data_IF_947684510409
#
_entry.id   IF_947684510409
#
_cell.length_a   1.000
_cell.length_b   1.000
_cell.length_c   1.000
_cell.angle_alpha   90.00
_cell.angle_beta   90.00
_cell.angle_gamma   90.00
#
_symmetry.space_group_name_H-M   'P 1'
#
loop_
_entity.id
_entity.type
_entity.pdbx_description
1 polymer ?
#
# COMPACT_ATOMS: atom_id res chain seq x y z
N UNK A 1 32.21 -29.45 -9.88
CA UNK A 1 33.06 -28.19 -10.13
C UNK A 1 32.61 -27.58 -8.59
N UNK A 2 33.70 -27.27 -7.38
CA UNK A 2 33.29 -25.82 -6.30
C UNK A 2 34.39 -25.11 -7.15
N UNK A 3 33.00 -23.81 -7.74
CA UNK A 3 33.58 -22.66 -8.01
C UNK A 3 34.70 -22.01 -6.91
N UNK A 4 35.85 -21.66 -6.78
CA UNK A 4 35.94 -20.73 -6.05
C UNK A 4 35.72 -18.92 -5.89
N UNK A 5 34.91 -18.51 -6.55
CA UNK A 5 34.72 -17.05 -6.81
C UNK A 5 32.93 -17.25 -7.20
N UNK A 6 31.80 -16.38 -6.93
CA UNK A 6 30.70 -15.84 -7.14
C UNK A 6 30.55 -15.42 -8.65
N UNK A 7 31.49 -14.94 -8.89
CA UNK A 7 31.65 -14.94 -10.30
C UNK A 7 31.65 -16.00 -11.24
N UNK A 8 32.66 -16.90 -10.89
CA UNK A 8 33.04 -18.20 -11.60
C UNK A 8 32.02 -18.81 -11.63
N UNK A 9 31.38 -19.06 -10.39
CA UNK A 9 29.97 -19.55 -10.52
C UNK A 9 28.61 -19.25 -11.38
N UNK A 10 28.39 -17.60 -11.48
CA UNK A 10 27.80 -17.28 -12.67
C UNK A 10 27.58 -17.42 -13.66
N UNK A 11 29.21 -17.27 -13.88
CA UNK A 11 29.57 -17.19 -15.61
C UNK A 11 29.19 -19.19 -16.19
N UNK A 12 29.34 -20.16 -15.40
CA UNK A 12 29.07 -21.50 -15.41
C UNK A 12 27.55 -21.74 -16.15
N UNK A 13 27.18 -20.36 -15.47
CA UNK A 13 25.38 -20.68 -15.77
C UNK A 13 24.74 -19.79 -16.71
N UNK A 14 25.37 -18.93 -17.69
CA UNK A 14 25.36 -18.05 -18.89
C UNK A 14 24.05 -18.96 -19.56
N UNK A 15 23.43 -18.33 -20.23
CA UNK A 15 22.26 -19.11 -20.77
C UNK A 15 23.13 -18.86 -22.68
N UNK A 16 23.94 -17.99 -23.04
CA UNK A 16 24.06 -17.73 -24.20
C UNK A 16 25.91 -17.89 -23.98
N UNK A 17 26.41 -17.96 -25.06
CA UNK A 17 27.84 -17.60 -25.45
C UNK A 17 28.73 -16.31 -25.48
N UNK A 18 27.81 -15.59 -25.98
CA UNK A 18 27.72 -14.17 -26.72
C UNK A 18 27.33 -13.53 -25.20
N UNK A 19 26.93 -13.89 -23.95
CA UNK A 19 27.50 -13.19 -22.61
C UNK A 19 28.79 -12.95 -22.39
N UNK A 20 29.33 -11.88 -21.87
CA UNK A 20 30.52 -11.30 -21.51
C UNK A 20 30.68 -10.99 -19.96
N UNK A 21 31.04 -11.51 -19.14
CA UNK A 21 30.98 -11.11 -17.39
C UNK A 21 32.97 -10.96 -17.50
N UNK A 22 32.96 -9.91 -16.92
CA UNK A 22 34.04 -9.24 -16.47
C UNK A 22 34.69 -10.33 -15.14
N UNK A 23 35.21 -11.04 -15.45
CA UNK A 23 35.99 -12.41 -14.91
C UNK A 23 36.66 -11.31 -13.61
N UNK A 24 37.34 -10.89 -13.25
CA UNK A 24 37.68 -9.93 -12.16
C UNK A 24 37.44 -7.80 -12.30
N UNK A 25 35.76 -8.36 -11.76
CA UNK A 25 35.34 -7.07 -11.13
C UNK A 25 36.02 -6.42 -9.74
N UNK A 26 37.00 -5.43 -9.62
CA UNK A 26 37.61 -5.60 -8.05
C UNK A 26 36.22 -5.49 -7.14
N UNK A 27 36.59 -6.24 -5.79
CA UNK A 27 35.66 -5.85 -4.82
C UNK A 27 35.63 -4.50 -3.97
N UNK A 28 35.12 -3.37 -4.47
CA UNK A 28 35.41 -2.31 -3.77
C UNK A 28 34.12 -1.87 -3.32
N UNK A 29 33.69 -1.33 -1.89
CA UNK A 29 33.02 -1.22 -1.11
C UNK A 29 32.07 -0.32 -1.92
N UNK A 30 31.10 -0.21 -2.28
CA UNK A 30 30.93 0.98 -3.26
C UNK A 30 30.53 2.00 -2.28
N UNK A 31 30.41 1.83 -1.11
CA UNK A 31 30.09 3.65 -0.38
C UNK A 31 31.76 4.15 -0.46
N UNK A 32 32.86 3.46 -0.63
CA UNK A 32 34.02 4.63 -0.72
C UNK A 32 33.88 5.36 -2.00
N UNK A 33 33.24 4.23 -2.94
CA UNK A 33 32.91 4.99 -4.79
C UNK A 33 31.91 6.19 -4.77
N UNK A 34 31.02 5.91 -4.49
CA UNK A 34 29.74 6.44 -3.79
C UNK A 34 29.44 7.45 -2.98
N UNK A 35 30.42 8.15 -2.16
CA UNK A 35 30.10 8.90 -1.09
C UNK A 35 28.91 9.77 -0.60
N UNK A 36 28.33 10.40 -1.91
CA UNK A 36 26.82 11.01 -2.01
C UNK A 36 25.91 9.70 -1.84
N UNK A 37 25.85 8.72 -1.52
CA UNK A 37 24.71 7.66 -1.26
C UNK A 37 24.66 7.09 0.14
N UNK A 38 26.39 7.31 1.29
CA UNK A 38 26.99 7.16 2.29
C UNK A 38 25.34 7.25 3.38
N UNK A 39 24.70 8.66 3.19
CA UNK A 39 23.56 8.80 4.28
C UNK A 39 22.35 8.08 3.87
N UNK A 40 22.12 7.19 2.66
CA UNK A 40 20.96 6.44 2.77
C UNK A 40 21.36 5.10 3.32
N UNK A 41 22.82 4.43 3.14
CA UNK A 41 23.35 3.15 3.98
C UNK A 41 23.48 3.89 5.54
N UNK A 42 23.40 4.83 5.83
CA UNK A 42 23.28 4.95 7.27
C UNK A 42 21.39 4.84 7.75
N UNK A 43 20.76 4.81 7.38
CA UNK A 43 19.39 4.61 7.61
C UNK A 43 19.34 2.71 7.64
N UNK A 44 20.03 1.85 7.17
CA UNK A 44 20.34 0.68 7.18
C UNK A 44 20.39 0.09 8.57
N UNK A 45 21.11 1.19 9.61
CA UNK A 45 21.05 0.96 11.29
C UNK A 45 19.61 0.46 11.58
N UNK A 46 18.41 1.03 11.22
CA UNK A 46 17.18 0.51 11.62
C UNK A 46 16.84 -1.08 11.87
N UNK A 47 18.03 -1.95 10.82
CA UNK A 47 17.79 -3.51 10.97
C UNK A 47 18.00 -3.83 12.46
N UNK A 48 18.80 -3.22 12.91
CA UNK A 48 19.31 -3.33 14.39
C UNK A 48 18.88 -2.94 15.46
N UNK A 49 17.58 -1.87 14.98
CA UNK A 49 16.92 -1.04 15.95
C UNK A 49 15.40 -1.80 16.69
N UNK A 50 14.76 -1.21 17.67
CA UNK A 50 13.55 -2.44 17.72
C UNK A 50 12.71 -2.75 17.22
N UNK A 51 12.36 -1.92 15.92
CA UNK A 51 11.57 -2.36 14.77
C UNK A 51 11.30 -3.52 14.06
N UNK A 52 12.93 -3.96 14.47
CA UNK A 52 13.10 -5.24 13.82
C UNK A 52 13.63 -6.35 14.75
N UNK A 53 13.35 -5.94 15.96
CA UNK A 53 14.23 -6.69 17.33
C UNK A 53 13.17 -8.37 17.21
N UNK A 54 11.91 -8.06 17.18
CA UNK A 54 10.93 -9.36 17.42
C UNK A 54 11.72 -10.30 15.82
N UNK A 55 12.29 -10.04 15.35
CA UNK A 55 12.67 -10.74 13.89
C UNK A 55 13.87 -11.59 14.22
N UNK A 56 15.01 -10.93 14.94
CA UNK A 56 16.19 -11.45 15.46
C UNK A 56 16.13 -12.52 15.82
N UNK A 57 14.91 -13.27 16.95
CA UNK A 57 15.08 -14.93 17.24
C UNK A 57 14.88 -15.36 15.35
N UNK A 58 14.27 -15.00 14.86
CA UNK A 58 14.38 -15.87 13.01
C UNK A 58 15.49 -15.69 12.40
N UNK A 59 15.97 -13.92 11.74
CA UNK A 59 16.47 -14.36 11.41
C UNK A 59 17.66 -13.27 11.71
N UNK A 60 19.03 -13.91 11.50
CA UNK A 60 20.37 -12.74 12.05
C UNK A 60 20.48 -11.40 11.11
N UNK A 61 20.46 -10.51 11.74
CA UNK A 61 20.79 -9.09 11.04
C UNK A 61 21.98 -8.65 10.16
N UNK A 62 22.74 -9.43 10.37
CA UNK A 62 24.40 -8.97 10.25
C UNK A 62 24.25 -9.29 9.07
N UNK A 63 23.93 -9.86 8.00
CA UNK A 63 24.07 -9.90 6.64
C UNK A 63 22.94 -9.12 6.40
N UNK A 64 21.55 -9.00 5.90
CA UNK A 64 20.68 -7.94 6.03
C UNK A 64 21.82 -6.62 6.20
N UNK A 65 21.87 -6.16 7.14
CA UNK A 65 22.52 -5.14 7.26
C UNK A 65 23.58 -4.69 6.54
N UNK A 66 24.62 -5.70 5.98
CA UNK A 66 25.69 -5.83 5.16
C UNK A 66 25.23 -5.28 3.69
N UNK A 67 23.86 -5.87 3.24
CA UNK A 67 23.57 -5.93 2.43
C UNK A 67 23.00 -4.52 2.03
N UNK A 68 21.76 -4.36 2.55
CA UNK A 68 21.32 -2.78 2.59
C UNK A 68 22.09 -2.11 2.47
N UNK A 69 24.00 -1.30 3.46
CA UNK A 69 24.41 -0.73 3.28
C UNK A 69 24.87 -0.75 1.40
N UNK A 70 25.25 -1.80 0.99
CA UNK A 70 25.86 -2.21 -0.40
C UNK A 70 25.10 -1.83 -0.65
N UNK A 71 23.70 -2.14 -1.02
CA UNK A 71 22.79 -1.45 -2.18
C UNK A 71 22.70 -0.18 -2.06
N UNK A 72 22.35 0.11 -0.59
CA UNK A 72 22.37 1.60 -0.59
C UNK A 72 23.38 2.63 -1.15
N UNK A 73 24.74 2.33 -1.03
CA UNK A 73 25.69 2.69 -1.44
C UNK A 73 25.71 2.58 -2.83
N UNK A 74 25.02 1.43 -3.67
CA UNK A 74 24.88 1.36 -5.00
C UNK A 74 24.55 2.02 -6.03
N UNK A 75 22.64 2.55 -5.52
CA UNK A 75 21.67 2.78 -5.84
C UNK A 75 20.61 3.90 -5.25
N UNK A 76 20.90 4.49 -3.54
CA UNK A 76 20.51 4.93 -3.37
C UNK A 76 19.49 4.57 -2.34
N UNK A 77 18.21 5.15 -2.01
CA UNK A 77 17.12 5.34 -1.27
C UNK A 77 16.47 4.37 -2.01
N UNK A 78 15.88 3.74 -3.25
CA UNK A 78 15.56 3.00 -4.32
C UNK A 78 16.08 1.47 -3.64
N UNK A 79 17.07 1.22 -3.43
CA UNK A 79 18.03 -0.11 -3.29
C UNK A 79 18.01 -0.58 -1.99
N UNK A 80 18.07 0.68 -1.05
CA UNK A 80 18.07 0.85 0.15
C UNK A 80 16.48 -0.07 0.90
N UNK A 81 15.24 1.26 0.27
CA UNK A 81 13.98 0.52 0.86
C UNK A 81 13.97 -0.39 0.47
N UNK A 82 13.96 -1.54 -0.65
CA UNK A 82 14.08 -2.84 -1.52
C UNK A 82 14.73 -3.79 -0.29
N UNK A 83 16.22 -3.89 0.78
CA UNK A 83 16.83 -4.15 1.23
C UNK A 83 16.31 -4.16 2.67
N UNK A 84 15.68 -3.14 2.89
CA UNK A 84 15.03 -3.33 3.98
C UNK A 84 13.40 -3.87 3.91
N UNK A 85 12.47 -3.74 3.06
CA UNK A 85 11.89 -4.24 2.54
C UNK A 85 11.46 -6.06 2.09
N UNK A 86 12.68 -6.59 1.74
CA UNK A 86 13.11 -8.05 1.97
C UNK A 86 13.35 -8.69 2.90
N UNK A 87 14.35 -7.64 3.85
CA UNK A 87 14.00 -8.27 5.66
C UNK A 87 12.73 -7.93 5.87
N UNK A 88 11.96 -7.23 6.18
CA UNK A 88 10.46 -7.16 6.16
C UNK A 88 9.79 -8.79 5.85
N UNK A 89 10.06 -8.91 4.49
CA UNK A 89 9.26 -10.37 4.09
C UNK A 89 9.63 -11.07 5.10
N UNK A 90 11.04 -11.37 5.11
CA UNK A 90 11.29 -12.70 5.64
C UNK A 90 11.35 -12.81 6.88
N UNK A 91 11.04 -11.55 7.37
CA UNK A 91 10.65 -11.41 8.98
C UNK A 91 9.19 -12.35 8.76
N UNK A 92 8.05 -11.59 8.03
CA UNK A 92 6.92 -11.65 7.93
C UNK A 92 6.29 -13.20 7.29
N UNK A 93 7.65 -14.11 6.81
CA UNK A 93 7.28 -16.01 6.64
C UNK A 93 7.18 -16.15 8.48
N UNK A 94 7.82 -15.38 9.42
CA UNK A 94 7.70 -15.93 10.78
C UNK A 94 6.41 -15.50 11.40
N UNK A 95 5.41 -14.52 10.61
CA UNK A 95 4.47 -13.90 11.36
C UNK A 95 4.89 -12.74 11.92
N UNK A 96 6.12 -12.19 12.17
CA UNK A 96 6.38 -10.81 12.42
C UNK A 96 6.11 -9.72 11.39
N UNK A 97 5.30 -9.17 11.46
CA UNK A 97 5.18 -7.65 10.88
C UNK A 97 6.03 -6.46 11.10
N UNK A 98 6.78 -5.99 10.61
CA UNK A 98 7.95 -5.16 10.43
C UNK A 98 7.12 -4.16 9.52
N UNK A 99 6.86 -2.95 10.04
CA UNK A 99 6.05 -1.35 9.70
C UNK A 99 7.24 -0.43 9.68
N UNK A 100 8.48 -0.40 8.68
CA UNK A 100 9.23 0.13 8.75
C UNK A 100 9.49 1.33 8.31
N UNK A 101 8.62 1.57 7.44
CA UNK A 101 7.81 2.56 6.64
C UNK A 101 7.77 4.02 7.11
N UNK A 102 6.70 3.65 7.96
CA UNK A 102 6.45 4.83 9.42
C UNK A 102 7.51 5.83 9.68
N UNK A 103 8.76 4.97 9.98
CA UNK A 103 9.80 5.15 10.22
C UNK A 103 10.81 5.99 9.56
N UNK A 104 11.25 5.73 7.91
CA UNK A 104 11.55 6.20 7.30
C UNK A 104 10.81 7.00 5.90
N UNK A 105 10.84 8.12 6.08
CA UNK A 105 10.13 8.95 5.17
C UNK A 105 10.65 8.34 3.66
N UNK A 106 11.83 8.54 3.63
CA UNK A 106 12.38 8.17 2.06
C UNK A 106 11.55 6.98 1.35
N UNK A 107 10.95 5.80 2.18
CA UNK A 107 10.11 4.61 2.24
C UNK A 107 9.22 4.85 1.80
N UNK A 108 8.17 6.02 1.63
CA UNK A 108 7.25 6.21 1.72
C UNK A 108 6.20 5.45 0.58
N UNK A 109 5.46 4.38 0.81
CA UNK A 109 4.90 3.83 -0.50
C UNK A 109 3.75 4.82 -0.58
N UNK A 110 3.47 5.65 -2.02
CA UNK A 110 2.32 6.31 -2.80
C UNK A 110 1.25 4.82 -3.30
N UNK A 111 0.03 4.73 -3.01
CA UNK A 111 -1.11 4.07 -3.86
C UNK A 111 -1.72 5.22 -4.65
N UNK A 112 -1.88 4.14 -5.72
CA UNK A 112 -3.21 5.07 -6.70
C UNK A 112 -4.13 4.33 -6.79
N UNK A 113 -5.42 4.64 -7.79
CA UNK A 113 -6.09 4.09 -8.13
C UNK A 113 -7.35 3.19 -7.10
N UNK A 114 -7.54 4.24 -5.95
CA UNK A 114 -7.79 3.78 -4.68
C UNK A 114 -7.07 2.61 -4.20
N UNK A 115 -6.17 2.03 -4.10
CA UNK A 115 -5.62 1.23 -3.24
C UNK A 115 -4.91 1.88 -2.13
N UNK A 116 -4.76 1.02 -1.39
CA UNK A 116 -4.26 0.94 0.26
C UNK A 116 -2.84 0.57 -0.05
N UNK A 117 -1.90 0.80 0.82
CA UNK A 117 -0.65 0.34 1.05
C UNK A 117 -1.19 -0.86 2.06
N UNK A 118 -0.54 -2.57 2.00
CA UNK A 118 -0.27 -3.48 2.69
C UNK A 118 0.90 -3.82 3.03
N UNK A 119 1.34 -4.42 4.18
CA UNK A 119 2.49 -4.87 4.34
C UNK A 119 2.75 -6.66 3.74
N UNK A 120 1.32 -6.95 3.70
CA UNK A 120 1.32 -8.64 3.38
C UNK A 120 -0.02 -8.50 2.25
N UNK A 121 0.50 -7.82 1.10
CA UNK A 121 -0.45 -7.96 0.08
C UNK A 121 -0.54 -9.09 -1.08
N UNK A 122 -1.36 -9.50 -1.16
CA UNK A 122 -1.39 -10.97 -2.48
C UNK A 122 -2.34 -10.18 -3.47
N UNK A 123 -1.89 -10.43 -4.76
CA UNK A 123 -2.51 -9.67 -5.50
C UNK A 123 -3.74 -10.67 -6.35
N UNK A 124 -3.94 -11.92 -5.93
CA UNK A 124 -4.63 -12.98 -6.19
C UNK A 124 -5.61 -12.63 -5.36
N UNK A 125 -6.87 -13.02 -6.22
CA UNK A 125 -8.46 -12.96 -5.79
C UNK A 125 -8.80 -11.35 -5.24
N UNK A 126 -7.96 -10.33 -5.74
CA UNK A 126 -8.36 -9.28 -5.16
C UNK A 126 -8.59 -8.18 -6.71
N UNK A 127 -8.71 -8.95 -7.82
CA UNK A 127 -9.60 -8.49 -9.01
C UNK A 127 -11.29 -8.62 -9.06
N UNK A 128 -11.66 -8.09 -10.00
CA UNK A 128 -13.02 -8.54 -10.31
C UNK A 128 -12.93 -9.73 -11.60
N UNK A 129 -11.88 -9.83 -12.21
CA UNK A 129 -11.85 -10.92 -13.20
C UNK A 129 -11.42 -12.36 -12.30
N UNK A 130 -10.86 -11.56 -11.04
CA UNK A 130 -10.28 -12.82 -10.36
C UNK A 130 -11.53 -13.84 -9.21
N UNK A 131 -12.72 -12.58 -9.02
CA UNK A 131 -13.31 -13.54 -8.49
C UNK A 131 -14.24 -14.50 -9.11
N UNK A 132 -14.64 -14.60 -10.55
CA UNK A 132 -15.03 -15.28 -11.36
C UNK A 132 -14.47 -16.94 -11.57
N UNK A 133 -13.44 -17.00 -10.86
CA UNK A 133 -12.37 -18.03 -11.22
C UNK A 133 -11.81 -18.81 -9.73
N UNK A 134 -12.32 -20.07 -9.09
CA UNK A 134 -11.69 -20.31 -8.43
C UNK A 134 -10.33 -20.81 -7.99
N UNK A 135 -9.25 -19.73 -8.03
CA UNK A 135 -7.91 -19.55 -8.30
C UNK A 135 -7.42 -19.93 -7.13
N UNK A 136 -6.26 -21.04 -7.03
CA UNK A 136 -6.24 -21.47 -5.56
C UNK A 136 -4.46 -20.61 -5.63
N UNK A 137 -5.11 -19.53 -5.25
CA UNK A 137 -4.04 -18.82 -4.45
C UNK A 137 -2.61 -18.96 -3.65
N UNK A 138 -1.32 -19.03 -3.70
CA UNK A 138 -0.87 -19.65 -2.73
C UNK A 138 -0.54 -18.35 -1.11
N UNK A 139 -0.10 -18.81 -0.12
CA UNK A 139 -0.05 -18.15 0.76
C UNK A 139 0.90 -17.00 0.97
N UNK A 140 1.89 -16.96 -0.15
CA UNK A 140 2.72 -15.97 -0.11
C UNK A 140 2.47 -14.49 -0.02
N UNK A 141 2.54 -13.46 0.65
CA UNK A 141 2.57 -12.26 0.04
C UNK A 141 3.70 -11.55 0.18
N UNK A 142 3.57 -10.10 -0.35
CA UNK A 142 4.72 -8.86 -0.05
C UNK A 142 4.39 -7.98 0.07
N UNK A 143 4.99 -6.96 0.57
CA UNK A 143 4.42 -5.59 0.68
C UNK A 143 4.12 -5.11 -0.73
N UNK A 144 3.16 -4.14 -0.44
CA UNK A 144 2.18 -3.62 -1.72
C UNK A 144 1.16 -2.62 -1.70
N UNK A 145 0.73 -2.51 -3.17
CA UNK A 145 -0.74 -1.26 -2.97
C UNK A 145 -1.95 -2.28 -3.67
N UNK A 146 -2.82 -2.29 -2.33
CA UNK A 146 -3.95 -3.35 -3.04
C UNK A 146 -4.99 -2.16 -2.63
N UNK A 147 -6.28 -3.34 -3.44
CA UNK A 147 -8.07 -2.69 -2.72
C UNK A 147 -8.16 -3.26 -1.02
N UNK A 148 -8.67 -1.97 -0.71
CA UNK A 148 -8.90 -1.93 0.67
C UNK A 148 -10.11 -3.21 0.84
N UNK A 149 -9.84 -3.87 2.17
CA UNK A 149 -11.29 -4.23 2.49
C UNK A 149 -12.34 -4.64 1.73
N UNK A 150 -13.09 -5.95 1.21
CA UNK A 150 -14.60 -5.71 0.83
C UNK A 150 -14.60 -4.48 -1.09
N UNK A 151 -13.30 -4.13 -1.46
CA UNK A 151 -13.35 -3.70 -2.95
C UNK A 151 -12.28 -4.37 -3.56
N UNK A 152 -12.18 -4.49 -4.84
CA UNK A 152 -11.52 -5.44 -6.16
C UNK A 152 -11.46 -4.30 -7.29
N UNK A 153 -10.33 -4.70 -7.65
CA UNK A 153 -9.61 -3.71 -8.58
C UNK A 153 -10.36 -4.17 -10.16
N UNK A 154 -10.83 -3.16 -10.80
CA UNK A 154 -11.31 -3.67 -11.78
C UNK A 154 -10.38 -2.72 -12.99
N UNK A 155 -10.02 -3.39 -13.94
CA UNK A 155 -9.20 -2.77 -14.93
C UNK A 155 -9.65 -1.76 -15.76
N UNK A 156 -11.22 -2.13 -16.10
CA UNK A 156 -12.04 -1.35 -17.02
C UNK A 156 -11.77 0.50 -16.37
N UNK A 157 -11.85 0.36 -15.22
CA UNK A 157 -11.79 2.00 -14.65
C UNK A 157 -10.28 2.15 -14.26
N UNK A 158 -9.76 1.12 -13.85
CA UNK A 158 -8.43 1.98 -13.36
C UNK A 158 -8.43 1.72 -12.13
N UNK A 159 -9.24 1.34 -11.38
CA UNK A 159 -9.65 1.63 -9.92
C UNK A 159 -10.21 0.63 -8.72
N UNK A 160 -9.98 0.78 -7.50
CA UNK A 160 -10.89 -0.58 -6.95
C UNK A 160 -12.42 -0.03 -6.77
N UNK A 161 -13.07 -1.29 -6.98
CA UNK A 161 -14.47 -1.26 -6.83
C UNK A 161 -15.35 -1.84 -5.98
N UNK A 162 -16.58 -1.68 -5.68
CA UNK A 162 -17.25 -2.48 -4.28
C UNK A 162 -17.27 -4.14 -5.09
N UNK A 163 -17.99 -5.11 -4.86
CA UNK A 163 -19.07 -6.10 -5.14
C UNK A 163 -20.06 -6.47 -4.66
N UNK A 164 -20.88 -6.69 -5.87
CA UNK A 164 -22.59 -6.97 -5.07
C UNK A 164 -23.02 -8.23 -5.46
N UNK A 165 -23.51 -8.93 -4.77
CA UNK A 165 -23.90 -9.76 -5.05
C UNK A 165 -25.59 -10.10 -5.77
N UNK A 166 -25.67 -10.00 -7.20
CA UNK A 166 -26.92 -10.52 -7.63
C UNK A 166 -26.86 -11.72 -7.84
N UNK A 167 -28.60 -12.18 -7.92
CA UNK A 167 -29.07 -13.52 -8.35
C UNK A 167 -27.79 -14.67 -8.17
N UNK A 168 -27.16 -14.53 -6.94
CA UNK A 168 -26.11 -15.74 -6.68
C UNK A 168 -24.70 -15.39 -7.20
N UNK A 169 -24.47 -14.33 -7.56
CA UNK A 169 -23.23 -14.50 -8.92
C UNK A 169 -22.72 -13.06 -7.38
N UNK A 170 -21.03 -12.78 -7.17
CA UNK A 170 -20.66 -11.85 -7.00
C UNK A 170 -20.29 -10.54 -8.62
N UNK A 171 -20.62 -9.65 -8.57
CA UNK A 171 -20.45 -8.13 -9.46
C UNK A 171 -19.89 -7.26 -9.24
N UNK A 172 -18.80 -6.75 -9.61
CA UNK A 172 -17.95 -5.46 -9.40
C UNK A 172 -19.11 -4.37 -9.98
N UNK A 173 -19.02 -3.79 -9.48
CA UNK A 173 -20.02 -2.14 -9.27
C UNK A 173 -19.02 -1.14 -9.52
N UNK A 174 -19.18 -0.74 -10.89
CA UNK A 174 -18.23 0.37 -10.82
C UNK A 174 -19.22 2.20 -10.97
N UNK A 175 -20.15 1.82 -10.90
CA UNK A 175 -21.42 3.06 -10.81
C UNK A 175 -21.36 3.54 -9.06
N UNK A 176 -21.10 4.78 -9.35
CA UNK A 176 -20.79 5.42 -7.87
C UNK A 176 -22.53 5.39 -7.23
N UNK A 177 -22.46 4.85 -5.97
CA UNK A 177 -23.89 4.94 -5.32
C UNK A 177 -24.52 6.28 -5.14
N UNK A 178 -26.05 6.77 -5.78
CA UNK A 178 -26.24 7.74 -5.07
C UNK A 178 -25.87 7.92 -3.60
N UNK A 179 -25.43 9.59 -2.97
CA UNK A 179 -25.60 9.94 -1.77
C UNK A 179 -26.22 10.45 -0.70
N UNK A 180 -26.86 10.07 -0.11
CA UNK A 180 -28.11 10.97 0.96
C UNK A 180 -27.49 11.35 1.91
N UNK A 181 -27.35 12.47 1.98
CA UNK A 181 -27.80 13.52 3.26
C UNK A 181 -28.90 13.57 3.77
N UNK A 182 -29.59 13.21 5.16
CA UNK A 182 -30.70 13.04 5.66
C UNK A 182 -30.78 14.00 6.95
N UNK A 183 -31.86 14.93 6.86
CA UNK A 183 -31.96 15.31 8.56
C UNK A 183 -33.35 14.77 9.45
N UNK A 184 -33.02 14.25 10.61
CA UNK A 184 -34.47 14.01 11.12
C UNK A 184 -34.71 14.69 12.59
N UNK A 185 -35.70 14.79 12.69
CA UNK A 185 -36.15 15.23 13.81
C UNK A 185 -35.61 16.77 14.37
N UNK A 186 -34.99 17.30 15.83
CA UNK A 186 -34.46 18.44 16.19
C UNK A 186 -32.81 18.06 16.32
N UNK A 187 -32.20 18.42 15.56
CA UNK A 187 -30.83 18.64 15.52
C UNK A 187 -30.21 17.68 14.77
N UNK A 188 -30.58 16.68 14.26
CA UNK A 188 -29.74 15.46 14.01
C UNK A 188 -29.36 15.60 12.56
N UNK A 189 -27.93 15.79 11.82
CA UNK A 189 -27.44 15.67 10.78
C UNK A 189 -26.87 14.71 10.27
N UNK A 190 -27.15 13.84 9.14
CA UNK A 190 -26.41 12.88 8.68
C UNK A 190 -25.63 13.61 7.32
N UNK A 191 -24.23 13.40 7.23
CA UNK A 191 -23.96 14.22 5.90
C UNK A 191 -23.79 13.02 4.67
N UNK A 192 -23.47 13.27 3.57
CA UNK A 192 -23.07 12.35 2.54
C UNK A 192 -22.52 11.09 2.16
N UNK A 193 -21.35 11.57 3.07
CA UNK A 193 -20.05 10.75 3.72
C UNK A 193 -20.60 10.08 5.22
N UNK A 194 -21.72 9.73 5.59
CA UNK A 194 -22.32 9.22 6.54
C UNK A 194 -22.14 9.84 8.06
N UNK A 195 -21.15 10.62 8.00
CA UNK A 195 -21.09 11.30 9.48
C UNK A 195 -22.27 11.47 10.12
N UNK A 196 -22.70 11.77 11.28
CA UNK A 196 -23.38 11.95 12.67
C UNK A 196 -23.39 13.63 13.52
N UNK A 197 -24.32 14.33 13.30
CA UNK A 197 -24.12 15.76 13.62
C UNK A 197 -24.65 15.78 14.19
N UNK A 198 -24.45 16.58 15.42
CA UNK A 198 -25.73 17.77 16.08
C UNK A 198 -25.40 19.44 16.06
N UNK A 199 -26.35 19.74 15.38
CA UNK A 199 -26.11 21.84 15.09
C UNK A 199 -27.66 21.78 15.46
N UNK A 200 -27.02 22.81 16.33
CA UNK A 200 -28.82 23.96 16.63
C UNK A 200 -28.14 25.13 16.50
N UNK A 201 -29.26 26.22 16.01
CA UNK A 201 -29.03 27.06 15.08
C UNK A 201 -30.58 28.03 15.16
N UNK A 202 -30.38 29.12 15.58
CA UNK A 202 -31.56 29.78 14.99
C UNK A 202 -31.62 30.72 13.73
N UNK A 203 -30.72 30.47 13.08
CA UNK A 203 -30.18 31.04 11.91
C UNK A 203 -31.15 30.18 10.82
N UNK A 204 -31.43 31.21 9.41
CA UNK A 204 -31.62 29.95 8.30
C UNK A 204 -29.92 29.44 7.48
N UNK A 205 -30.39 28.02 7.67
CA UNK A 205 -28.87 27.42 7.01
C UNK A 205 -29.16 26.34 5.55
N UNK A 206 -27.94 26.61 4.78
CA UNK A 206 -28.33 25.35 3.57
C UNK A 206 -28.04 24.41 3.25
N UNK A 207 -28.37 23.29 3.40
CA UNK A 207 -27.97 22.12 3.19
C UNK A 207 -27.00 21.42 2.15
N UNK A 208 -27.43 22.20 1.40
CA UNK A 208 -26.88 21.70 0.24
C UNK A 208 -26.57 22.80 -1.00
N UNK A 209 -25.32 22.99 -1.56
CA UNK A 209 -24.73 23.84 -2.60
C UNK A 209 -24.28 23.29 -3.57
N UNK A 210 -24.72 23.41 -4.75
CA UNK A 210 -24.38 22.61 -6.03
C UNK A 210 -24.03 23.98 -6.92
N UNK A 211 -22.54 23.63 -7.63
CA UNK A 211 -22.08 24.67 -8.73
C UNK A 211 -22.85 26.66 -8.69
N UNK A 212 -22.58 26.46 -6.99
CA UNK A 212 -22.82 28.28 -7.17
C UNK A 212 -24.25 28.47 -6.63
N UNK A 213 -25.53 27.49 -6.88
CA UNK A 213 -26.91 27.48 -6.84
C UNK A 213 -27.21 26.93 -5.44
N UNK A 214 -28.35 27.09 -4.83
CA UNK A 214 -28.45 27.05 -3.51
C UNK A 214 -29.71 25.90 -3.96
N UNK A 215 -29.65 24.71 -3.43
CA UNK A 215 -30.83 23.84 -3.39
C UNK A 215 -32.20 23.25 -2.64
N UNK A 216 -31.44 23.59 -1.19
CA UNK A 216 -32.19 22.77 0.27
C UNK A 216 -32.20 24.05 1.13
N UNK A 217 -32.75 24.92 1.34
CA UNK A 217 -33.14 25.82 2.15
C UNK A 217 -33.75 25.73 3.66
N UNK A 218 -33.57 25.55 4.85
CA UNK A 218 -34.09 25.68 5.60
C UNK A 218 -34.58 26.40 7.26
N UNK A 219 -35.28 26.89 7.58
CA UNK A 219 -35.41 27.95 8.84
C UNK A 219 -35.85 27.28 10.45
N UNK A 220 -35.90 27.13 11.11
CA UNK A 220 -35.89 26.49 12.15
C UNK A 220 -36.75 26.90 13.07
N UNK A 221 -37.72 26.93 13.96
CA UNK A 221 -37.63 25.12 14.64
C UNK A 221 -39.14 25.10 14.08
N UNK A 222 -39.10 24.01 13.28
CA UNK A 222 -40.64 23.38 13.07
C UNK A 222 -40.92 21.93 13.39
N UNK A 223 -41.20 21.56 14.47
CA UNK A 223 -41.50 20.20 14.86
C UNK A 223 -41.77 19.21 13.41
N UNK A 224 -41.00 18.08 13.56
CA UNK A 224 -41.20 16.69 12.75
C UNK A 224 -41.17 17.06 11.10
N UNK A 225 -39.90 17.73 10.53
CA UNK A 225 -39.80 17.76 9.48
C UNK A 225 -38.39 16.50 8.68
N UNK A 226 -39.05 16.40 7.64
CA UNK A 226 -38.20 14.99 6.87
C UNK A 226 -37.74 15.21 5.21
N UNK A 227 -36.24 16.27 5.45
CA UNK A 227 -36.27 16.05 3.85
C UNK A 227 -34.82 15.20 3.40
N UNK A 228 -34.83 14.72 2.64
CA UNK A 228 -33.74 13.94 1.75
C UNK A 228 -33.18 14.96 0.66
N UNK A 229 -31.64 15.13 -0.16
CA UNK A 229 -30.33 15.68 -0.67
C UNK A 229 -30.12 14.22 -1.33
N UNK A 230 -29.64 14.20 -2.49
CA UNK A 230 -29.96 13.18 -3.64
C UNK A 230 -28.73 13.72 -4.47
N UNK A 231 -27.55 12.61 -4.54
CA UNK A 231 -26.33 13.67 -5.46
C UNK A 231 -26.05 12.16 -5.95
#
# INVERSE_FOLDING_TARGET
MIEGTPQLHANAWKVSSACSVPINVPVVDPCNVNQQNVGYASHCDIINQEVFAPCHAYISPGLYYQLCRFDACKCGSSCMCNSLAHYAYVCGKHGVAVDFRSHISYCAVMCHSGMLYHQCSSYCKHSCASLSMANICGDDCAEGCNCPDGKYFEESVNFCVSIVCRRGVFNCTSYPCPAVCTIYGDRHYYTFDGLEYDYASDCQAYLLKVGGSFMYKFTGPKENFYERGHI
#
